data_IF_689943935352
#
_entry.id   IF_689943935352
#
_cell.length_a   1.000
_cell.length_b   1.000
_cell.length_c   1.000
_cell.angle_alpha   90.00
_cell.angle_beta   90.00
_cell.angle_gamma   90.00
#
_symmetry.space_group_name_H-M   'P 1'
#
loop_
_entity.id
_entity.type
_entity.pdbx_description
1 polymer ?
#
# COMPACT_ATOMS: atom_id res chain seq x y z
N UNK A 1 -1.09 -3.81 34.67
CA UNK A 1 -1.83 -2.86 35.09
C UNK A 1 -3.17 -2.20 33.97
N UNK A 2 -4.21 -1.87 34.34
CA UNK A 2 -5.19 -1.35 33.71
C UNK A 2 -5.10 0.12 33.20
N UNK A 3 -4.86 0.31 31.79
CA UNK A 3 -4.41 1.08 30.82
C UNK A 3 -5.45 2.06 31.24
N UNK A 4 -5.34 3.32 31.76
CA UNK A 4 -6.38 4.46 31.78
C UNK A 4 -6.94 4.78 30.54
N UNK A 5 -7.58 4.99 30.62
CA UNK A 5 -8.72 5.91 28.85
C UNK A 5 -8.66 4.97 27.92
N UNK A 6 -8.13 3.84 27.52
CA UNK A 6 -7.74 3.09 27.15
C UNK A 6 -8.24 3.40 25.73
N UNK A 7 -9.78 3.33 25.37
CA UNK A 7 -10.75 3.56 23.92
C UNK A 7 -10.52 4.88 23.85
N UNK A 8 -10.25 6.08 24.59
CA UNK A 8 -9.69 7.28 24.48
C UNK A 8 -8.52 7.62 24.00
N UNK A 9 -7.28 7.47 24.42
CA UNK A 9 -6.12 6.82 23.89
C UNK A 9 -5.70 6.35 22.41
N UNK A 10 -6.62 5.41 22.08
CA UNK A 10 -6.44 4.92 20.92
C UNK A 10 -7.01 5.53 19.80
N UNK A 11 -8.25 6.44 20.68
CA UNK A 11 -8.50 7.21 19.40
C UNK A 11 -7.87 8.05 18.78
N UNK A 12 -7.36 8.64 19.82
CA UNK A 12 -5.97 9.93 19.64
C UNK A 12 -5.34 9.24 18.47
N UNK A 13 -4.49 8.21 18.97
CA UNK A 13 -3.20 7.60 18.46
C UNK A 13 -4.20 7.13 16.77
N UNK A 14 -4.77 6.58 16.71
CA UNK A 14 -5.58 6.03 15.36
C UNK A 14 -5.08 7.34 14.47
N UNK A 15 -6.20 8.37 15.22
CA UNK A 15 -6.22 9.71 14.63
C UNK A 15 -4.39 10.28 14.38
N UNK A 16 -3.81 10.20 15.26
CA UNK A 16 -2.02 10.57 15.05
C UNK A 16 -1.34 9.49 13.91
N UNK A 17 -1.58 8.35 14.16
CA UNK A 17 -1.25 7.35 12.85
C UNK A 17 -1.44 7.49 11.45
N UNK A 18 -2.85 7.96 11.41
CA UNK A 18 -3.78 8.53 9.92
C UNK A 18 -2.86 10.39 9.37
N UNK A 19 -2.40 11.00 10.29
CA UNK A 19 -2.03 12.04 9.72
C UNK A 19 -0.68 12.34 10.32
N UNK A 20 0.20 11.06 10.25
CA UNK A 20 1.66 11.12 10.16
C UNK A 20 1.99 11.45 8.42
N UNK A 21 2.87 12.17 8.32
CA UNK A 21 3.49 12.26 7.37
C UNK A 21 5.14 12.25 7.17
N UNK A 22 5.68 11.59 6.29
CA UNK A 22 7.54 11.28 5.82
C UNK A 22 7.86 12.88 6.22
N UNK A 23 9.28 12.71 6.92
CA UNK A 23 10.21 13.37 7.03
C UNK A 23 10.30 14.24 5.54
N UNK A 24 10.74 15.50 5.83
CA UNK A 24 10.59 16.40 4.41
C UNK A 24 12.36 16.00 4.17
N UNK A 25 12.82 15.73 3.16
CA UNK A 25 14.32 15.72 2.80
C UNK A 25 14.94 16.83 2.43
N UNK A 26 15.71 16.90 2.94
CA UNK A 26 16.94 18.15 2.73
C UNK A 26 16.62 19.00 1.35
N UNK A 27 16.79 18.11 -0.23
CA UNK A 27 16.27 19.02 -1.21
C UNK A 27 14.89 19.41 -1.22
N UNK A 28 13.74 18.84 -0.73
CA UNK A 28 12.66 19.68 -0.61
C UNK A 28 12.49 20.93 0.53
N UNK A 29 12.81 20.60 1.31
CA UNK A 29 13.07 21.79 2.44
C UNK A 29 13.75 23.03 1.86
N UNK A 30 15.30 22.69 1.16
CA UNK A 30 15.91 23.87 0.32
C UNK A 30 15.33 24.15 -1.12
N UNK A 31 14.46 23.68 -1.68
CA UNK A 31 13.75 24.29 -2.87
C UNK A 31 12.60 24.83 -2.42
N UNK A 32 11.70 24.27 -1.10
CA UNK A 32 10.75 25.26 -0.60
C UNK A 32 11.27 26.17 0.34
N UNK A 33 12.37 26.89 0.59
CA UNK A 33 12.57 27.73 1.18
C UNK A 33 13.46 28.78 -0.03
N UNK A 34 14.22 28.51 -1.39
CA UNK A 34 14.16 29.09 -2.74
C UNK A 34 13.05 29.85 -2.72
N UNK A 35 12.09 28.80 -3.02
CA UNK A 35 10.28 29.55 -3.40
C UNK A 35 10.18 30.32 -2.80
N UNK A 36 10.28 30.56 -1.24
CA UNK A 36 9.37 31.18 -0.14
C UNK A 36 10.37 32.33 -0.80
N UNK A 37 11.58 32.58 -0.49
CA UNK A 37 12.23 33.69 -0.70
C UNK A 37 12.24 34.33 -1.83
N UNK A 38 11.70 33.87 -2.80
CA UNK A 38 11.60 34.59 -4.30
C UNK A 38 9.84 35.15 -3.90
N UNK A 39 9.30 34.49 -3.61
CA UNK A 39 7.80 34.92 -3.44
C UNK A 39 7.83 36.25 -2.63
N UNK A 40 8.59 36.18 -1.12
CA UNK A 40 9.00 37.29 -0.70
C UNK A 40 9.70 38.16 -0.77
N UNK A 41 10.55 38.07 -1.76
CA UNK A 41 11.40 39.56 -2.39
C UNK A 41 10.40 40.00 -3.34
N UNK A 42 9.46 39.20 -4.65
CA UNK A 42 8.72 40.07 -5.08
C UNK A 42 7.54 40.62 -4.68
N UNK A 43 6.36 40.10 -3.22
CA UNK A 43 5.95 41.23 -2.39
C UNK A 43 6.55 42.72 -1.95
N UNK A 44 7.57 42.21 -1.33
CA UNK A 44 8.37 43.37 -1.07
C UNK A 44 8.61 44.60 -2.15
N UNK A 45 9.20 44.26 -3.44
CA UNK A 45 9.54 44.88 -4.60
C UNK A 45 8.21 45.61 -4.88
N UNK A 46 6.83 44.82 -4.82
CA UNK A 46 5.96 45.56 -4.79
C UNK A 46 5.56 46.82 -4.06
N UNK A 47 6.26 46.63 -3.03
CA UNK A 47 5.81 47.74 -1.94
C UNK A 47 6.68 48.68 -1.39
N UNK A 48 7.93 48.94 -3.09
CA UNK A 48 8.66 50.22 -2.97
C UNK A 48 9.51 51.35 -1.54
N UNK A 49 10.14 49.67 -0.83
CA UNK A 49 10.85 50.14 0.74
C UNK A 49 12.44 50.62 0.30
N UNK A 50 12.79 51.91 0.85
CA UNK A 50 14.19 52.37 0.53
C UNK A 50 14.49 52.10 1.32
N UNK A 51 14.85 50.57 1.73
CA UNK A 51 15.98 50.26 2.91
C UNK A 51 16.91 49.37 2.63
N UNK A 52 18.28 49.48 3.15
CA UNK A 52 19.24 48.68 3.36
C UNK A 52 19.70 47.42 3.15
N UNK A 53 20.33 47.59 2.09
CA UNK A 53 20.09 45.89 0.87
C UNK A 53 20.28 44.81 2.02
N UNK A 54 21.36 44.64 2.97
CA UNK A 54 21.78 44.03 4.08
C UNK A 54 20.51 43.51 5.30
N UNK A 55 20.21 44.82 5.69
CA UNK A 55 19.13 44.98 6.83
C UNK A 55 17.60 44.20 5.94
N UNK A 56 17.66 44.64 4.27
CA UNK A 56 16.31 44.16 3.14
C UNK A 56 17.05 42.51 3.56
N UNK A 57 17.55 41.87 3.07
CA UNK A 57 17.81 40.59 2.99
C UNK A 57 17.79 39.63 4.16
N UNK A 58 17.94 40.22 5.62
CA UNK A 58 18.18 39.72 6.98
C UNK A 58 16.69 39.16 7.42
N UNK A 59 15.82 40.56 7.10
CA UNK A 59 14.42 40.20 7.09
C UNK A 59 13.61 39.49 6.32
N UNK A 60 13.93 39.17 4.58
CA UNK A 60 13.60 38.40 4.20
C UNK A 60 13.88 36.62 4.93
N UNK A 61 14.88 36.56 4.82
CA UNK A 61 15.34 35.45 5.56
C UNK A 61 14.33 35.39 7.04
N UNK A 62 14.51 35.97 7.67
CA UNK A 62 13.77 35.74 9.12
C UNK A 62 11.94 35.49 8.36
N UNK A 63 11.72 36.21 7.99
CA UNK A 63 10.10 35.74 6.84
C UNK A 63 10.31 33.98 6.62
N UNK A 64 11.21 34.00 6.12
CA UNK A 64 11.05 32.28 5.22
C UNK A 64 11.72 31.31 6.65
N UNK A 65 12.45 31.42 7.17
CA UNK A 65 12.77 30.94 8.32
C UNK A 65 11.18 30.65 9.30
N UNK A 66 10.62 31.59 9.73
CA UNK A 66 9.26 31.90 10.24
C UNK A 66 8.42 30.44 9.53
N UNK A 67 8.07 31.29 8.41
CA UNK A 67 7.20 30.35 7.65
C UNK A 67 7.70 28.92 7.28
N UNK A 68 8.85 28.40 6.86
CA UNK A 68 9.46 27.24 6.92
C UNK A 68 9.00 26.56 8.47
N UNK A 69 9.28 26.87 9.56
CA UNK A 69 8.98 26.86 11.27
C UNK A 69 7.44 26.54 11.09
N UNK A 70 6.33 27.17 10.41
CA UNK A 70 5.53 26.99 10.75
C UNK A 70 4.30 26.01 10.18
N UNK A 71 5.10 25.69 8.34
CA UNK A 71 4.36 24.80 7.46
C UNK A 71 5.26 23.08 7.33
N UNK A 72 6.30 23.27 7.86
CA UNK A 72 7.20 22.10 7.64
C UNK A 72 6.73 20.88 8.83
N UNK A 73 6.15 19.64 8.66
CA UNK A 73 5.87 18.64 9.04
C UNK A 73 6.73 18.43 10.32
N UNK A 74 7.21 18.32 11.31
CA UNK A 74 7.84 17.64 12.44
C UNK A 74 7.93 16.34 12.52
N UNK A 75 8.18 15.15 11.32
CA UNK A 75 8.45 14.14 12.16
C UNK A 75 9.62 13.73 13.24
N UNK A 76 8.61 13.19 13.89
CA UNK A 76 9.11 12.27 15.54
C UNK A 76 8.79 10.87 15.28
N UNK A 77 10.02 10.12 15.91
CA UNK A 77 9.13 8.76 16.13
C UNK A 77 8.51 8.23 17.00
N UNK A 78 7.80 7.74 16.65
CA UNK A 78 7.02 6.97 17.83
C UNK A 78 8.08 5.30 19.17
N UNK A 79 7.76 5.48 20.61
CA UNK A 79 8.78 5.16 21.31
C UNK A 79 7.71 4.21 21.96
N UNK A 80 7.61 3.04 21.34
CA UNK A 80 6.88 2.15 21.61
C UNK A 80 7.22 1.37 23.06
N UNK A 81 6.59 1.76 24.32
CA UNK A 81 6.63 1.13 25.83
C UNK A 81 5.51 0.35 25.97
N UNK A 82 5.65 -0.75 27.36
CA UNK A 82 4.44 -1.31 27.15
C UNK A 82 2.90 -0.62 27.63
N UNK A 83 2.75 0.85 28.18
CA UNK A 83 1.59 1.33 28.06
C UNK A 83 1.02 1.51 26.57
N UNK A 84 1.97 2.35 25.29
CA UNK A 84 1.68 2.30 24.09
C UNK A 84 1.54 1.28 23.50
N UNK A 85 2.01 0.16 23.85
CA UNK A 85 1.87 -1.15 23.13
C UNK A 85 0.26 -1.66 23.07
N UNK A 86 0.12 -1.77 24.36
CA UNK A 86 -1.33 -1.63 24.58
C UNK A 86 -2.13 -0.91 24.16
N UNK A 87 -2.23 0.24 24.18
CA UNK A 87 -2.75 1.43 23.48
C UNK A 87 -2.77 1.60 21.37
N UNK A 88 -1.63 0.93 21.30
CA UNK A 88 -1.11 0.46 19.72
C UNK A 88 -2.46 -1.00 19.31
N UNK A 89 -1.91 -1.97 19.91
CA UNK A 89 -2.99 -2.90 19.96
C UNK A 89 -4.30 -2.51 20.21
N UNK A 90 -5.15 -1.71 20.84
CA UNK A 90 -6.17 -1.15 20.99
C UNK A 90 -6.87 -0.55 19.62
N UNK A 91 -5.94 0.41 19.15
CA UNK A 91 -5.76 0.77 17.99
C UNK A 91 -5.93 0.60 16.45
N UNK A 92 -5.14 -0.62 16.49
CA UNK A 92 -4.83 -1.01 15.35
C UNK A 92 -4.52 -2.43 14.75
N UNK A 93 -4.84 -3.25 16.09
CA UNK A 93 -4.70 -5.26 15.93
C UNK A 93 -5.51 -5.60 14.88
N UNK A 94 -7.08 -5.48 15.22
CA UNK A 94 -7.91 -5.52 14.31
C UNK A 94 -7.85 -4.91 12.91
N UNK A 95 -7.72 -3.91 12.86
CA UNK A 95 -7.79 -2.97 11.45
C UNK A 95 -6.13 -3.77 10.25
N UNK A 96 -5.09 -3.80 11.33
CA UNK A 96 -4.28 -3.92 10.79
C UNK A 96 -3.64 -5.59 10.55
N UNK A 97 -4.61 -6.29 10.82
CA UNK A 97 -4.74 -7.74 10.63
C UNK A 97 -5.57 -8.19 9.81
N UNK A 98 -6.38 -7.42 9.11
CA UNK A 98 -7.49 -7.54 8.03
C UNK A 98 -6.35 -6.87 6.89
N UNK A 99 -5.89 -5.59 6.74
CA UNK A 99 -5.34 -5.21 5.92
C UNK A 99 -4.61 -6.46 5.77
N UNK A 100 -3.50 -6.92 6.21
CA UNK A 100 -2.63 -7.85 5.84
C UNK A 100 -3.40 -9.06 5.32
N UNK A 101 -4.08 -9.57 5.96
CA UNK A 101 -4.93 -10.57 5.61
C UNK A 101 -5.29 -10.48 4.42
N UNK A 102 -6.15 -9.08 3.55
CA UNK A 102 -6.46 -8.68 2.49
C UNK A 102 -5.45 -8.63 1.46
N UNK A 103 -4.38 -8.23 1.92
CA UNK A 103 -3.23 -8.46 0.49
C UNK A 103 -2.57 -9.68 0.46
N UNK A 104 -2.31 -10.40 1.62
CA UNK A 104 -2.13 -12.05 1.31
C UNK A 104 -2.79 -12.58 0.37
N UNK A 105 -4.44 -12.55 0.64
CA UNK A 105 -5.29 -13.26 -0.28
C UNK A 105 -5.14 -12.73 -1.53
N UNK A 106 -4.42 -11.55 -1.99
CA UNK A 106 -4.31 -11.74 -3.64
C UNK A 106 -3.31 -12.76 -3.87
N UNK A 107 -2.40 -13.01 -3.05
CA UNK A 107 -1.15 -14.37 -3.24
C UNK A 107 -1.97 -15.99 -3.36
N UNK A 108 -2.84 -16.09 -2.17
CA UNK A 108 -3.45 -17.56 -1.84
C UNK A 108 -4.54 -17.51 -3.23
N UNK A 109 -5.81 -16.34 -3.74
CA UNK A 109 -6.55 -16.30 -4.70
C UNK A 109 -5.96 -16.67 -6.12
N UNK A 110 -4.62 -16.25 -6.22
CA UNK A 110 -3.77 -16.04 -7.63
C UNK A 110 -2.53 -16.97 -7.98
N UNK A 111 -1.78 -17.49 -6.87
CA UNK A 111 -0.86 -18.51 -6.85
C UNK A 111 -1.56 -19.60 -6.02
N UNK A 112 -2.27 -20.45 -6.77
CA UNK A 112 -2.60 -21.81 -5.87
C UNK A 112 -2.11 -22.74 -5.28
N UNK A 113 -0.83 -22.68 -6.08
CA UNK A 113 0.42 -23.39 -6.24
C UNK A 113 1.33 -23.36 -4.89
N UNK A 114 1.36 -22.04 -4.27
CA UNK A 114 2.13 -21.26 -3.63
C UNK A 114 1.92 -21.98 -1.91
N UNK A 115 2.47 -22.87 -1.66
CA UNK A 115 2.70 -23.23 -0.03
C UNK A 115 3.51 -22.81 0.91
N UNK A 116 4.21 -21.32 1.06
CA UNK A 116 5.08 -20.96 1.96
C UNK A 116 5.75 -21.91 3.39
N UNK A 117 6.71 -22.25 3.42
CA UNK A 117 6.91 -22.98 4.50
C UNK A 117 7.75 -22.20 5.57
N UNK A 118 8.35 -20.95 5.41
CA UNK A 118 8.83 -19.66 5.55
C UNK A 118 8.40 -18.25 6.06
N UNK A 119 8.07 -17.70 6.87
CA UNK A 119 7.62 -16.83 6.86
C UNK A 119 8.75 -15.90 7.83
N UNK A 120 9.24 -14.59 7.46
CA UNK A 120 9.95 -13.38 7.83
C UNK A 120 9.24 -11.96 7.92
N UNK A 121 8.80 -11.48 8.96
CA UNK A 121 7.71 -10.40 9.41
C UNK A 121 8.49 -9.47 9.87
N UNK A 122 8.56 -8.74 9.07
CA UNK A 122 9.83 -7.30 9.60
C UNK A 122 9.27 -6.25 10.06
N UNK A 123 9.56 -5.40 11.45
CA UNK A 123 8.06 -4.65 12.16
C UNK A 123 7.26 -5.45 12.50
N UNK A 124 7.66 -6.32 13.10
CA UNK A 124 6.47 -7.61 13.08
C UNK A 124 5.10 -6.71 14.25
N UNK A 125 6.10 -6.26 15.13
CA UNK A 125 4.63 -5.57 16.27
C UNK A 125 4.06 -6.66 16.88
N UNK A 126 2.96 -6.49 16.71
CA UNK A 126 2.04 -7.08 17.53
C UNK A 126 1.91 -8.85 16.78
N UNK A 127 2.65 -8.97 15.50
CA UNK A 127 2.67 -10.07 14.86
C UNK A 127 1.47 -10.39 13.91
N UNK A 128 0.93 -9.04 13.49
CA UNK A 128 -0.46 -9.28 12.36
C UNK A 128 -0.09 -10.16 11.52
N UNK A 129 0.93 -9.87 10.59
CA UNK A 129 1.50 -10.84 9.58
C UNK A 129 1.54 -12.52 9.83
N UNK A 130 1.99 -12.56 11.41
CA UNK A 130 1.81 -14.04 11.54
C UNK A 130 0.80 -14.33 11.69
N UNK A 131 -0.19 -14.34 12.37
CA UNK A 131 -1.57 -14.43 12.42
C UNK A 131 -1.97 -14.23 11.00
N UNK A 132 -2.55 -13.54 10.25
CA UNK A 132 -2.56 -13.26 8.45
C UNK A 132 -2.23 -14.47 8.13
N UNK A 133 -0.97 -15.05 8.15
CA UNK A 133 -0.11 -16.16 7.29
C UNK A 133 -0.40 -17.23 7.63
N UNK A 134 -0.34 -17.21 8.99
CA UNK A 134 -0.86 -18.77 9.66
C UNK A 134 -2.78 -19.22 9.37
N UNK A 135 -3.34 -18.07 9.18
CA UNK A 135 -4.55 -18.18 8.62
C UNK A 135 -5.43 -18.78 7.55
N UNK A 136 -3.93 -18.33 6.47
CA UNK A 136 -4.10 -18.77 5.36
C UNK A 136 -3.25 -20.19 5.09
N UNK A 137 -2.03 -20.15 5.27
CA UNK A 137 -1.26 -21.16 5.30
C UNK A 137 -0.66 -22.01 6.32
N UNK A 138 -1.32 -22.58 7.54
CA UNK A 138 -1.14 -22.84 9.03
C UNK A 138 -0.48 -23.90 8.69
N UNK A 139 -1.26 -24.69 7.73
CA UNK A 139 -0.97 -25.73 7.39
C UNK A 139 0.76 -26.79 6.40
N UNK A 140 1.07 -25.51 5.62
CA UNK A 140 2.56 -25.60 5.17
C UNK A 140 3.54 -24.53 5.84
N UNK A 141 3.02 -23.67 6.51
CA UNK A 141 4.25 -23.02 6.96
C UNK A 141 4.69 -23.52 8.62
N UNK A 142 5.91 -23.77 8.50
CA UNK A 142 6.99 -23.97 9.80
C UNK A 142 7.72 -23.61 10.54
N UNK A 143 8.10 -21.89 9.65
CA UNK A 143 8.67 -21.62 11.08
C UNK A 143 8.51 -20.06 10.75
N UNK A 144 8.54 -19.42 11.65
CA UNK A 144 7.60 -17.77 11.59
C UNK A 144 9.18 -17.24 12.44
N UNK A 145 9.26 -16.23 11.60
CA UNK A 145 10.62 -15.36 12.29
C UNK A 145 10.16 -13.84 12.22
N UNK A 146 9.93 -13.50 13.60
CA UNK A 146 8.99 -11.86 13.92
C UNK A 146 10.50 -10.91 14.38
N UNK A 147 10.86 -10.17 13.46
CA UNK A 147 11.48 -8.96 13.73
C UNK A 147 11.09 -7.75 13.96
N UNK A 148 11.05 -7.30 15.57
CA UNK A 148 10.83 -5.81 16.08
C UNK A 148 12.09 -5.11 17.03
N UNK A 149 12.51 -4.18 16.81
CA UNK A 149 13.50 -3.78 17.81
C UNK A 149 13.10 -3.35 19.12
N UNK A 150 11.71 -2.97 19.01
CA UNK A 150 10.89 -2.69 19.99
C UNK A 150 10.85 -4.29 21.11
N UNK A 151 11.31 -4.48 22.42
CA UNK A 151 11.24 -5.16 23.09
C UNK A 151 9.73 -5.77 23.95
N UNK A 152 9.25 -4.03 24.35
CA UNK A 152 7.63 -4.28 24.38
C UNK A 152 6.74 -4.67 23.77
N UNK A 153 7.00 -4.47 22.33
CA UNK A 153 5.96 -4.69 21.22
C UNK A 153 6.03 -6.49 21.47
N UNK A 154 7.17 -6.78 21.47
CA UNK A 154 8.03 -8.37 21.18
C UNK A 154 6.77 -9.31 22.57
N UNK A 155 7.26 -8.55 23.66
CA UNK A 155 6.62 -9.31 24.92
C UNK A 155 5.14 -9.30 24.53
N UNK A 156 4.47 -8.04 23.95
CA UNK A 156 3.06 -8.02 23.87
C UNK A 156 2.46 -9.04 22.79
N UNK A 157 3.45 -8.71 21.55
CA UNK A 157 2.82 -10.11 20.53
C UNK A 157 3.22 -11.56 21.11
N UNK A 158 4.25 -11.89 21.95
CA UNK A 158 4.30 -13.47 22.28
C UNK A 158 3.47 -13.67 23.59
N UNK A 159 2.71 -12.38 24.36
CA UNK A 159 1.34 -12.62 24.90
C UNK A 159 0.20 -12.95 24.38
N UNK A 160 0.08 -12.64 23.22
CA UNK A 160 -1.29 -12.57 22.35
C UNK A 160 -0.96 -14.20 21.80
N UNK A 161 0.03 -14.34 21.12
CA UNK A 161 -0.10 -16.12 20.99
C UNK A 161 0.10 -17.23 22.05
N UNK A 162 0.43 -16.26 23.20
CA UNK A 162 -0.35 -17.65 23.95
C UNK A 162 -1.79 -17.44 24.57
N UNK A 163 -2.57 -16.54 24.10
CA UNK A 163 -3.69 -16.01 24.35
C UNK A 163 -4.06 -15.52 25.68
N UNK A 164 -2.76 -14.41 25.82
CA UNK A 164 -3.11 -13.93 27.22
C UNK A 164 -2.25 -14.74 28.37
N UNK A 165 -2.62 -16.19 28.55
CA UNK A 165 -1.68 -17.14 29.37
C UNK A 165 -0.57 -16.91 29.49
N UNK A 166 0.30 -16.74 30.92
CA UNK A 166 1.99 -16.81 30.90
C UNK A 166 2.45 -18.07 30.51
N UNK A 167 1.81 -18.83 31.01
CA UNK A 167 2.03 -20.06 31.39
C UNK A 167 1.54 -20.83 30.16
N UNK A 168 0.40 -20.63 29.40
CA UNK A 168 0.26 -21.11 28.27
C UNK A 168 1.09 -21.78 27.00
N UNK A 169 0.87 -23.03 26.15
CA UNK A 169 1.44 -23.23 25.31
C UNK A 169 1.10 -22.25 24.42
N UNK A 170 1.73 -22.01 23.26
CA UNK A 170 2.09 -20.92 21.97
C UNK A 170 0.84 -21.45 20.76
N UNK A 171 -0.34 -20.65 20.50
CA UNK A 171 -1.30 -21.37 19.79
C UNK A 171 -0.96 -21.53 18.30
N UNK A 172 0.37 -21.19 17.97
CA UNK A 172 1.41 -21.44 16.80
C UNK A 172 2.46 -21.78 17.10
N UNK A 173 3.15 -23.13 17.14
CA UNK A 173 4.37 -23.13 17.18
C UNK A 173 5.56 -22.55 16.30
N UNK A 174 6.76 -22.70 16.61
CA UNK A 174 7.67 -22.50 15.69
C UNK A 174 7.75 -21.04 15.65
N UNK A 175 7.22 -20.25 16.51
CA UNK A 175 7.38 -18.72 16.60
C UNK A 175 8.27 -18.25 16.98
N UNK A 176 9.24 -17.18 16.64
CA UNK A 176 10.57 -16.92 16.96
C UNK A 176 10.23 -15.25 16.73
N UNK A 177 10.56 -14.50 17.94
CA UNK A 177 10.46 -13.10 18.08
C UNK A 177 12.23 -12.63 18.20
N UNK A 178 12.35 -11.35 17.66
CA UNK A 178 13.70 -11.29 17.29
C UNK A 178 14.02 -9.64 17.52
N UNK A 179 14.52 -8.97 18.38
CA UNK A 179 14.79 -7.68 18.02
C UNK A 179 16.00 -7.02 16.93
N UNK A 180 16.83 -8.41 16.65
CA UNK A 180 17.69 -8.04 14.91
C UNK A 180 17.65 -8.77 14.19
N UNK A 181 17.68 -8.12 12.80
CA UNK A 181 17.61 -8.59 11.58
C UNK A 181 18.78 -9.48 11.44
N UNK A 182 18.57 -10.67 10.80
CA UNK A 182 19.54 -12.04 10.97
C UNK A 182 20.22 -11.78 9.65
N UNK A 183 21.71 -11.60 10.34
CA UNK A 183 22.86 -10.79 9.68
C UNK A 183 23.01 -11.79 8.33
N UNK A 184 22.97 -13.18 8.17
CA UNK A 184 23.67 -13.70 7.07
C UNK A 184 22.55 -13.49 5.75
N UNK A 185 22.60 -13.10 5.02
CA UNK A 185 22.39 -12.42 3.68
C UNK A 185 21.72 -14.02 2.86
N UNK A 186 21.91 -15.65 3.32
CA UNK A 186 22.07 -16.52 2.69
C UNK A 186 20.75 -17.28 3.00
N UNK A 187 20.20 -16.96 3.76
CA UNK A 187 18.54 -17.29 4.91
C UNK A 187 17.87 -16.45 3.94
N UNK A 188 17.22 -17.04 3.33
CA UNK A 188 15.77 -16.61 3.23
C UNK A 188 14.20 -17.27 3.57
N UNK A 189 13.40 -16.11 3.40
CA UNK A 189 11.57 -16.91 3.63
C UNK A 189 11.19 -17.07 2.23
N UNK A 190 10.43 -17.62 2.65
CA UNK A 190 9.27 -18.26 1.33
C UNK A 190 8.60 -16.82 1.03
N UNK A 191 7.65 -16.39 2.44
CA UNK A 191 7.01 -15.33 2.05
C UNK A 191 7.67 -14.15 3.19
N UNK A 192 8.37 -13.19 2.53
CA UNK A 192 8.53 -11.95 3.47
C UNK A 192 7.67 -11.20 3.77
N UNK A 193 6.87 -10.17 4.75
CA UNK A 193 6.20 -8.86 5.10
C UNK A 193 6.83 -7.90 5.76
N UNK A 194 6.33 -6.56 5.16
CA UNK A 194 6.91 -5.82 6.21
C UNK A 194 5.41 -4.92 6.34
N UNK A 195 4.33 -4.45 7.42
CA UNK A 195 3.39 -4.23 7.63
C UNK A 195 3.38 -2.64 8.35
N UNK A 196 2.80 -1.84 7.85
CA UNK A 196 3.18 -0.36 8.74
C UNK A 196 4.28 -0.38 9.06
N UNK A 197 5.75 -0.70 8.76
CA UNK A 197 6.80 -0.55 9.16
C UNK A 197 7.79 0.59 8.43
N UNK A 198 7.52 0.73 7.24
CA UNK A 198 8.20 1.26 6.58
C UNK A 198 7.96 3.10 6.78
N UNK A 199 6.58 3.45 7.21
CA UNK A 199 6.47 4.78 7.64
C UNK A 199 6.83 5.15 8.77
N UNK A 200 7.46 4.10 9.49
CA UNK A 200 8.17 4.65 11.00
C UNK A 200 9.96 5.09 10.82
N UNK A 201 10.15 4.87 9.39
CA UNK A 201 11.29 5.12 9.21
C UNK A 201 11.48 6.66 8.67
N UNK A 202 12.90 7.03 9.43
CA UNK A 202 12.72 8.44 9.20
C UNK A 202 12.74 8.94 7.81
N UNK A 203 14.06 8.86 7.41
CA UNK A 203 14.69 8.91 5.83
C UNK A 203 14.20 7.94 4.89
N UNK A 204 14.26 8.39 3.59
CA UNK A 204 14.23 7.87 2.59
C UNK A 204 15.43 6.94 2.07
N UNK A 205 16.31 7.43 2.52
CA UNK A 205 17.93 6.07 2.40
C UNK A 205 17.35 4.84 2.90
N UNK A 206 17.30 4.83 4.45
CA UNK A 206 17.09 3.87 5.37
C UNK A 206 15.66 3.22 4.97
N UNK A 207 14.61 4.01 4.32
CA UNK A 207 13.40 2.88 3.61
C UNK A 207 14.07 2.16 2.27
N UNK A 208 14.87 2.71 1.67
CA UNK A 208 15.35 2.04 0.69
C UNK A 208 16.23 0.56 0.83
N UNK A 209 17.52 1.14 1.53
CA UNK A 209 18.16 -0.08 2.08
C UNK A 209 17.48 -1.09 2.83
N UNK A 210 16.18 -1.06 3.31
CA UNK A 210 15.81 -2.07 4.25
C UNK A 210 14.88 -2.62 3.04
N UNK A 211 14.24 -2.12 2.31
CA UNK A 211 13.90 -2.68 1.06
C UNK A 211 14.27 -3.37 -0.16
N UNK A 212 15.41 -3.30 -0.50
CA UNK A 212 16.47 -3.87 -0.64
C UNK A 212 16.88 -5.17 0.27
N UNK A 213 17.23 -4.66 1.37
CA UNK A 213 17.72 -6.00 2.42
C UNK A 213 16.64 -7.36 2.65
N UNK A 214 15.04 -6.56 2.71
CA UNK A 214 14.00 -7.47 2.73
C UNK A 214 14.15 -8.11 1.48
N UNK A 215 14.04 -7.67 0.06
CA UNK A 215 14.07 -8.22 -0.87
C UNK A 215 15.11 -9.57 -0.97
N UNK A 216 15.88 -9.37 -0.33
CA UNK A 216 17.19 -10.15 -0.74
C UNK A 216 17.04 -11.47 0.22
N UNK A 217 16.82 -10.94 1.02
CA UNK A 217 15.63 -12.42 2.17
C UNK A 217 14.39 -12.45 1.51
N UNK A 218 14.02 -12.44 0.13
CA UNK A 218 12.66 -13.48 0.19
C UNK A 218 13.27 -14.36 -1.26
N UNK A 219 12.28 -15.33 -0.84
CA UNK A 219 12.87 -16.35 -1.51
C UNK A 219 11.40 -16.19 -2.87
N UNK A 220 10.32 -15.80 -2.55
CA UNK A 220 9.14 -16.15 -3.05
C UNK A 220 8.54 -15.09 -3.63
N UNK A 221 7.78 -14.29 -2.33
CA UNK A 221 6.69 -13.02 -2.05
C UNK A 221 7.24 -12.05 -1.43
N UNK A 222 7.80 -11.09 -1.83
CA UNK A 222 7.65 -9.91 -0.60
C UNK A 222 6.50 -9.18 -0.84
N UNK A 223 5.98 -8.50 0.85
CA UNK A 223 4.53 -8.00 0.72
C UNK A 223 5.01 -6.70 1.41
N UNK A 224 4.24 -6.01 1.42
CA UNK A 224 4.88 -4.79 1.66
C UNK A 224 2.86 -3.46 2.29
N UNK A 225 2.77 -3.74 3.52
CA UNK A 225 1.18 -2.82 3.55
C UNK A 225 1.85 -1.54 4.55
N UNK A 226 0.87 -0.67 4.48
CA UNK A 226 0.85 1.20 4.43
C UNK A 226 -0.45 1.44 4.60
N UNK A 227 -0.39 1.99 5.41
CA UNK A 227 -1.89 3.33 5.63
C UNK A 227 -2.32 3.81 4.19
N UNK A 228 -3.53 3.35 3.81
CA UNK A 228 -4.04 4.23 2.51
C UNK A 228 -4.29 5.44 2.35
N UNK A 229 -3.00 5.85 2.97
CA UNK A 229 -3.03 7.85 2.71
C UNK A 229 -1.80 7.91 1.45
N UNK A 230 -2.02 9.55 1.17
CA UNK A 230 -1.11 9.49 0.19
C UNK A 230 0.00 9.45 0.28
N UNK A 231 0.67 9.55 1.42
CA UNK A 231 2.36 8.96 2.01
C UNK A 231 2.41 7.35 1.90
N UNK A 232 2.01 6.76 2.26
CA UNK A 232 1.78 5.54 2.42
C UNK A 232 2.05 4.69 0.46
N UNK A 233 0.87 5.24 0.55
CA UNK A 233 1.15 4.74 -1.57
C UNK A 233 2.37 5.37 -1.71
N UNK A 234 2.98 6.64 -1.81
CA UNK A 234 4.13 7.26 -2.01
C UNK A 234 5.57 6.36 -1.57
N UNK A 235 5.73 5.67 -0.35
CA UNK A 235 5.79 4.85 0.48
C UNK A 235 6.74 3.42 -0.53
N UNK A 236 5.40 3.34 -1.35
CA UNK A 236 5.31 1.88 -1.50
C UNK A 236 5.51 1.77 -3.37
N UNK A 237 5.33 3.12 -3.60
CA UNK A 237 5.50 2.99 -5.07
C UNK A 237 6.88 3.73 -4.73
N UNK A 238 7.70 4.03 -4.12
CA UNK A 238 9.58 4.36 -4.30
C UNK A 238 10.09 3.15 -3.66
N UNK A 239 9.52 2.03 -2.90
CA UNK A 239 9.72 0.87 -2.83
C UNK A 239 10.06 0.08 -4.39
N UNK A 240 8.94 0.08 -4.52
CA UNK A 240 8.33 -0.72 -6.21
C UNK A 240 9.22 0.10 -6.67
N UNK A 241 9.70 1.10 -7.58
CA UNK A 241 10.78 1.69 -8.16
C UNK A 241 11.91 1.19 -8.16
N UNK A 242 12.30 1.29 -6.48
CA UNK A 242 13.79 0.62 -5.90
C UNK A 242 13.80 -0.63 -6.56
N UNK A 243 13.06 -1.84 -6.39
CA UNK A 243 13.36 -3.00 -6.68
C UNK A 243 13.10 -2.96 -7.97
N UNK A 244 12.34 -2.51 -8.94
CA UNK A 244 12.57 -2.74 -10.38
C UNK A 244 13.63 -2.34 -10.86
N UNK A 245 14.09 -1.13 -10.76
CA UNK A 245 15.46 -0.69 -11.00
C UNK A 245 16.84 -1.40 -10.69
N UNK A 246 16.87 -2.15 -9.37
CA UNK A 246 18.00 -2.33 -8.99
C UNK A 246 18.24 -3.62 -9.83
N UNK A 247 19.20 -3.53 -10.40
CA UNK A 247 20.44 -4.43 -11.13
C UNK A 247 21.43 -4.87 -10.53
N UNK A 248 21.13 -5.39 -8.83
CA UNK A 248 21.92 -5.92 -8.30
C UNK A 248 23.17 -6.99 -8.64
N UNK A 249 24.15 -6.12 -8.63
CA UNK A 249 25.48 -7.24 -8.90
C UNK A 249 25.44 -8.19 -8.16
N UNK A 250 25.42 -8.08 -7.10
CA UNK A 250 25.71 -9.63 -6.23
C UNK A 250 24.47 -9.91 -5.78
N UNK A 251 23.76 -10.64 -6.38
CA UNK A 251 22.77 -11.59 -5.34
C UNK A 251 22.78 -13.03 -5.45
N UNK A 252 22.75 -14.00 -4.43
CA UNK A 252 22.42 -14.83 -4.51
C UNK A 252 21.29 -15.39 -5.89
N UNK A 253 20.45 -14.88 -5.75
CA UNK A 253 19.57 -14.80 -6.55
C UNK A 253 19.43 -14.12 -7.87
N UNK A 254 19.29 -14.67 -9.04
CA UNK A 254 19.88 -13.67 -10.07
C UNK A 254 18.31 -13.66 -10.60
N UNK A 255 17.08 -13.91 -10.20
CA UNK A 255 15.68 -13.53 -10.36
C UNK A 255 15.21 -11.87 -10.39
N UNK A 256 15.11 -11.64 -11.53
CA UNK A 256 14.46 -10.23 -11.52
C UNK A 256 13.28 -9.92 -10.62
N UNK A 257 12.99 -8.59 -9.74
CA UNK A 257 11.98 -8.43 -9.49
C UNK A 257 10.62 -7.94 -10.15
N UNK A 258 9.44 -8.57 -10.24
CA UNK A 258 8.23 -8.13 -10.46
C UNK A 258 7.24 -7.96 -9.97
N UNK A 259 6.17 -7.13 -10.43
CA UNK A 259 5.48 -6.68 -9.66
C UNK A 259 4.05 -7.55 -9.53
N UNK A 260 3.87 -7.98 -8.86
CA UNK A 260 2.46 -9.49 -8.52
C UNK A 260 1.07 -8.74 -8.85
N UNK A 261 1.06 -7.67 -7.20
CA UNK A 261 -0.16 -6.95 -7.04
C UNK A 261 0.53 -5.79 -6.45
N UNK A 262 -0.43 -4.44 -6.09
CA UNK A 262 -2.08 -4.38 -6.95
C UNK A 262 -1.36 -4.22 -8.65
N UNK A 263 -0.45 -3.17 -8.55
CA UNK A 263 -0.11 -2.76 -10.39
C UNK A 263 -0.25 -4.01 -10.91
N UNK A 264 -1.14 -3.88 -12.21
CA UNK A 264 -0.96 -5.07 -13.53
C UNK A 264 0.35 -4.74 -14.04
N UNK A 265 0.99 -3.41 -14.23
CA UNK A 265 1.81 -3.65 -15.02
C UNK A 265 3.50 -2.38 -13.97
N UNK A 266 4.68 -2.59 -15.04
CA UNK A 266 5.85 -2.07 -14.48
C UNK A 266 5.94 -0.82 -14.99
N UNK A 267 5.13 -0.14 -15.76
CA UNK A 267 5.35 1.30 -15.65
C UNK A 267 5.73 2.23 -14.25
N UNK A 268 5.53 3.05 -14.02
CA UNK A 268 5.34 4.74 -13.42
C UNK A 268 3.56 4.68 -13.30
N UNK A 269 3.64 4.46 -12.05
CA UNK A 269 2.20 4.68 -11.51
C UNK A 269 1.20 5.95 -11.85
N UNK A 270 0.22 6.16 -12.29
CA UNK A 270 -0.63 6.50 -12.85
C UNK A 270 -1.38 7.82 -12.42
N UNK A 271 -1.42 7.24 -11.04
CA UNK A 271 -1.88 8.14 -9.87
C UNK A 271 -1.18 9.03 -9.30
N UNK A 272 -0.09 8.78 -9.58
CA UNK A 272 1.42 9.79 -8.88
C UNK A 272 1.47 11.29 -10.14
N UNK A 273 1.34 10.57 -11.33
CA UNK A 273 1.67 11.44 -12.28
C UNK A 273 0.17 12.28 -12.69
N UNK A 274 -1.08 12.35 -11.67
CA UNK A 274 -1.96 12.98 -11.85
C UNK A 274 -1.41 14.68 -11.13
N UNK A 275 -1.94 15.61 -11.79
CA UNK A 275 -1.98 17.17 -10.83
C UNK A 275 -2.89 16.74 -9.87
N UNK A 276 -3.40 16.29 -8.99
CA UNK A 276 -4.20 15.72 -7.57
C UNK A 276 -3.85 14.39 -7.74
N UNK A 277 -2.85 14.13 -6.67
CA UNK A 277 -2.69 13.32 -5.98
C UNK A 277 -3.53 12.33 -5.39
N UNK A 278 -4.02 11.45 -6.13
CA UNK A 278 -5.15 10.40 -5.38
C UNK A 278 -4.70 8.92 -5.17
N UNK A 279 -4.35 8.82 -3.69
CA UNK A 279 -3.89 7.19 -3.85
C UNK A 279 -4.29 5.85 -4.25
N UNK A 280 -3.57 5.13 -5.11
CA UNK A 280 -4.00 3.55 -4.93
C UNK A 280 -4.10 2.85 -3.82
N UNK A 281 -5.56 3.23 -3.34
CA UNK A 281 -5.54 2.53 -1.57
C UNK A 281 -6.84 1.61 -1.77
N UNK A 282 -6.77 0.53 -0.84
CA UNK A 282 -8.39 -0.56 -1.05
C UNK A 282 -8.99 -0.23 0.24
N UNK A 283 -10.20 -1.00 0.53
CA UNK A 283 -10.60 -0.76 2.05
C UNK A 283 -10.94 -2.76 1.82
N UNK A 284 -11.14 -2.96 3.62
CA UNK A 284 -10.86 -3.76 4.52
C UNK A 284 -12.10 -4.15 5.15
N UNK A 285 -13.03 -4.40 5.00
CA UNK A 285 -14.14 -4.07 6.63
C UNK A 285 -13.88 -5.24 7.33
N UNK A 286 -13.56 -5.17 8.76
CA UNK A 286 -13.06 -5.87 9.93
C UNK A 286 -14.29 -5.03 11.12
N UNK A 287 -14.36 -6.18 12.34
CA UNK A 287 -14.88 -5.45 13.60
C UNK A 287 -14.08 -5.46 14.58
N UNK A 288 -13.72 -4.09 14.96
CA UNK A 288 -13.15 -3.53 15.95
C UNK A 288 -12.94 -4.50 17.36
N UNK A 289 -12.01 -4.17 18.29
CA UNK A 289 -12.16 -4.82 19.60
C UNK A 289 -13.10 -4.77 20.65
N UNK A 290 -14.05 -5.48 21.24
CA UNK A 290 -15.07 -5.03 22.15
C UNK A 290 -14.26 -4.31 23.12
N UNK A 291 -13.90 -2.95 22.91
CA UNK A 291 -13.42 -2.42 24.12
C UNK A 291 -14.83 -1.69 25.05
N UNK A 292 -14.32 -1.69 26.52
CA UNK A 292 -16.02 -0.84 27.22
C UNK A 292 -16.24 0.39 26.66
N UNK A 293 -17.06 0.62 26.58
CA UNK A 293 -18.24 2.13 25.95
C UNK A 293 -18.33 1.92 24.70
N UNK A 294 -17.77 1.15 24.19
CA UNK A 294 -18.27 1.04 22.15
C UNK A 294 -18.86 -0.39 22.20
N UNK A 295 -20.48 -0.56 21.40
CA UNK A 295 -20.31 -1.67 20.99
C UNK A 295 -19.68 -1.63 19.42
N UNK A 296 -19.23 -2.76 19.21
CA UNK A 296 -18.23 -2.67 17.74
C UNK A 296 -19.40 -2.77 16.53
N UNK A 297 -19.53 -1.94 16.06
CA UNK A 297 -19.73 -1.88 14.85
C UNK A 297 -19.11 -2.34 13.93
N UNK A 298 -19.10 -2.34 12.52
CA UNK A 298 -18.12 -2.65 11.64
C UNK A 298 -17.35 -1.45 11.11
N UNK A 299 -16.21 -1.97 11.24
CA UNK A 299 -15.18 -0.99 10.61
C UNK A 299 -14.57 -0.81 8.83
N UNK A 300 -14.07 -0.16 8.85
CA UNK A 300 -13.04 0.12 7.32
C UNK A 300 -11.75 0.19 7.59
N UNK A 301 -10.48 -0.14 7.34
CA UNK A 301 -9.70 -0.69 7.16
C UNK A 301 -9.13 -0.21 5.89
N UNK A 302 -8.53 1.45 5.40
CA UNK A 302 -8.39 1.78 4.59
C UNK A 302 -6.32 1.58 4.11
N UNK A 303 -5.87 0.57 3.31
CA UNK A 303 -4.62 0.36 3.40
C UNK A 303 -4.17 0.71 1.78
N UNK A 304 -3.11 0.66 1.69
CA UNK A 304 -2.19 0.76 0.09
C UNK A 304 -1.28 -0.51 0.63
N UNK A 305 -0.92 -1.59 -0.27
CA UNK A 305 -0.23 -2.66 -0.47
C UNK A 305 0.75 -2.81 -2.16
N UNK A 306 1.86 -3.17 -1.63
CA UNK A 306 2.47 -3.89 -2.88
C UNK A 306 3.11 -5.34 -2.38
N UNK A 307 2.74 -5.93 -4.02
CA UNK A 307 3.11 -7.53 -3.71
C UNK A 307 4.62 -7.26 -4.74
N UNK A 308 5.56 -7.55 -4.43
CA UNK A 308 6.87 -7.97 -5.19
C UNK A 308 6.86 -9.77 -5.23
N UNK A 309 7.27 -10.28 -6.31
CA UNK A 309 7.28 -11.60 -6.79
C UNK A 309 9.10 -12.19 -7.64
N UNK A 310 8.78 -13.08 -7.04
CA UNK A 310 10.13 -14.00 -7.86
C UNK A 310 9.31 -15.23 -8.67
N UNK A 311 8.68 -15.25 -8.20
CA UNK A 311 8.01 -16.36 -9.49
C UNK A 311 7.72 -16.31 -10.23
N UNK A 312 7.85 -17.52 -11.79
CA UNK A 312 7.83 -17.11 -12.68
C UNK A 312 6.13 -17.42 -12.82
N UNK A 313 5.63 -16.18 -13.35
CA UNK A 313 4.11 -16.32 -13.86
C UNK A 313 4.22 -17.25 -14.99
N UNK A 314 3.35 -18.27 -14.53
CA UNK A 314 2.79 -19.02 -16.10
C UNK A 314 1.66 -17.99 -16.77
N UNK A 315 2.40 -17.94 -18.08
CA UNK A 315 1.18 -17.50 -19.26
C UNK A 315 0.49 -17.89 -19.52
N UNK A 316 -0.81 -17.93 -18.53
CA UNK A 316 -1.81 -18.31 -19.21
C UNK A 316 -2.90 -17.54 -19.53
N UNK A 317 -2.93 -17.84 -21.16
CA UNK A 317 -3.84 -17.15 -21.38
C UNK A 317 -3.67 -15.62 -22.01
N UNK A 318 -3.86 -15.12 -22.99
CA UNK A 318 -3.76 -13.82 -23.88
C UNK A 318 -4.58 -12.64 -23.16
N UNK A 319 -5.16 -12.86 -21.88
CA UNK A 319 -6.56 -11.75 -21.74
C UNK A 319 -5.33 -10.95 -20.72
N UNK A 320 -5.24 -9.47 -20.97
CA UNK A 320 -4.70 -8.29 -20.35
C UNK A 320 -6.22 -7.75 -18.87
N UNK A 321 -5.39 -7.99 -18.09
CA UNK A 321 -6.13 -7.81 -16.92
C UNK A 321 -5.91 -6.07 -16.01
N UNK A 322 -7.16 -5.60 -15.37
CA UNK A 322 -7.18 -4.38 -15.33
C UNK A 322 -7.31 -4.31 -13.88
N UNK A 323 -6.31 -3.55 -13.10
CA UNK A 323 -7.15 -2.84 -11.82
C UNK A 323 -7.96 -2.27 -10.91
N UNK A 324 -9.41 -2.29 -10.30
CA UNK A 324 -10.31 -1.24 -10.18
C UNK A 324 -9.16 -0.68 -9.00
N UNK A 325 -9.28 0.38 -9.11
CA UNK A 325 -8.82 1.85 -8.45
C UNK A 325 -9.94 2.48 -7.91
N UNK A 326 -10.93 2.28 -7.75
CA UNK A 326 -12.10 2.49 -6.69
C UNK A 326 -13.24 1.83 -6.95
N UNK A 327 -14.08 2.36 -5.43
CA UNK A 327 -15.75 1.23 -5.45
C UNK A 327 -16.33 1.31 -7.16
N UNK A 328 -16.63 0.46 -7.63
CA UNK A 328 -17.77 0.37 -8.78
C UNK A 328 -18.99 1.02 -8.50
N UNK A 329 -19.67 2.06 -9.34
CA UNK A 329 -20.86 2.77 -9.32
C UNK A 329 -21.78 1.78 -10.00
N UNK A 330 -23.14 0.66 -9.31
CA UNK A 330 -23.68 0.00 -9.92
C UNK A 330 -25.40 0.97 -9.89
N UNK A 331 -25.74 1.09 -11.40
CA UNK A 331 -26.94 1.46 -11.45
C UNK A 331 -27.52 0.49 -12.71
N UNK A 332 -28.92 0.86 -12.73
CA UNK A 332 -30.03 -0.13 -13.30
C UNK A 332 -29.53 -1.15 -14.56
N UNK A 333 -28.82 -0.38 -15.11
CA UNK A 333 -28.22 -1.05 -16.66
C UNK A 333 -27.01 -0.58 -17.22
N UNK A 334 -25.97 -0.22 -16.49
CA UNK A 334 -24.60 -0.10 -16.38
C UNK A 334 -23.93 0.12 -14.70
N UNK A 335 -22.63 -0.57 -15.14
CA UNK A 335 -21.64 -0.51 -13.89
C UNK A 335 -20.41 0.35 -14.41
N UNK A 336 -20.45 1.47 -13.50
CA UNK A 336 -19.64 2.46 -14.18
C UNK A 336 -18.14 1.93 -12.98
N UNK A 337 -16.78 2.07 -13.71
CA UNK A 337 -15.72 1.30 -13.55
C UNK A 337 -14.43 2.28 -13.96
N UNK A 338 -13.23 2.67 -12.41
CA UNK A 338 -12.39 3.11 -13.09
C UNK A 338 -11.18 1.98 -12.30
N UNK A 339 -10.44 2.07 -13.60
CA UNK A 339 -9.24 1.18 -13.21
C UNK A 339 -7.92 1.34 -13.91
N UNK A 340 -7.07 0.73 -13.56
CA UNK A 340 -5.72 1.24 -13.50
C UNK A 340 -5.20 -0.01 -14.94
N UNK A 341 -4.88 -0.09 -15.84
CA UNK A 341 -4.53 -0.94 -17.48
C UNK A 341 -3.06 -1.47 -16.84
N UNK A 342 -2.62 -2.93 -17.76
CA UNK A 342 -1.14 -3.77 -17.73
C UNK A 342 -0.73 -2.26 -18.91
N UNK A 343 -0.88 -1.52 -19.12
CA UNK A 343 -0.21 -0.49 -20.06
C UNK A 343 -0.48 0.60 -19.41
N UNK A 344 -1.02 0.50 -18.08
CA UNK A 344 -0.26 2.16 -17.24
C UNK A 344 -1.20 3.15 -17.70
N UNK A 345 -2.38 2.81 -18.04
CA UNK A 345 -3.38 4.00 -18.55
C UNK A 345 -4.47 3.61 -17.54
N UNK A 346 -5.10 4.71 -16.37
CA UNK A 346 -6.12 5.10 -15.83
C UNK A 346 -6.93 5.38 -17.09
N UNK A 347 -8.42 4.14 -17.28
CA UNK A 347 -9.48 4.26 -17.96
C UNK A 347 -10.68 4.50 -16.81
N UNK A 348 -11.89 4.97 -17.57
CA UNK A 348 -13.11 4.97 -17.07
C UNK A 348 -14.08 4.81 -17.85
N UNK A 349 -15.19 3.38 -18.07
CA UNK A 349 -15.76 3.28 -18.14
C UNK A 349 -16.94 2.32 -17.61
N UNK A 350 -18.31 2.40 -18.42
CA UNK A 350 -18.97 1.63 -18.35
C UNK A 350 -19.50 0.65 -18.74
N UNK A 351 -19.45 -0.35 -18.25
CA UNK A 351 -19.96 -1.97 -18.83
C UNK A 351 -21.81 -2.63 -18.47
N UNK A 352 -21.92 -2.47 -20.05
CA UNK A 352 -23.50 -2.72 -19.98
C UNK A 352 -24.18 -4.45 -20.44
N UNK A 353 -24.81 -5.06 -20.54
CA UNK A 353 -25.06 -6.60 -20.59
C UNK A 353 -25.09 -6.31 -22.09
N UNK A 354 -25.45 -5.00 -22.67
CA UNK A 354 -25.64 -5.04 -24.65
C UNK A 354 -24.33 -5.08 -25.26
N UNK A 355 -23.20 -4.08 -24.45
CA UNK A 355 -22.33 -4.49 -25.24
C UNK A 355 -21.12 -4.67 -24.95
N UNK A 356 -20.86 -5.70 -23.81
CA UNK A 356 -20.03 -6.60 -22.81
C UNK A 356 -20.65 -7.90 -22.59
N UNK A 357 -22.23 -8.27 -23.05
CA UNK A 357 -22.54 -9.34 -22.48
C UNK A 357 -22.86 -9.65 -21.13
N UNK A 358 -23.65 -10.53 -20.51
CA UNK A 358 -24.23 -10.83 -19.64
C UNK A 358 -23.23 -11.00 -18.75
N UNK A 359 -21.65 -11.72 -18.55
CA UNK A 359 -21.09 -12.09 -17.64
C UNK A 359 -20.35 -11.31 -17.33
N UNK A 360 -19.77 -10.40 -18.45
CA UNK A 360 -18.89 -9.08 -17.56
C UNK A 360 -19.92 -8.60 -16.97
N UNK A 361 -21.05 -8.06 -17.43
CA UNK A 361 -21.77 -7.13 -17.22
C UNK A 361 -22.25 -7.61 -15.15
N UNK A 362 -22.51 -9.15 -14.82
CA UNK A 362 -22.85 -9.47 -13.59
C UNK A 362 -21.14 -9.64 -12.85
N UNK A 363 -19.90 -10.27 -13.72
CA UNK A 363 -18.89 -10.02 -12.67
C UNK A 363 -18.59 -8.31 -12.17
N UNK A 364 -18.62 -7.22 -13.25
CA UNK A 364 -18.27 -5.95 -12.61
C UNK A 364 -19.26 -5.26 -11.49
N UNK A 365 -20.58 -5.94 -11.62
CA UNK A 365 -21.72 -5.76 -10.78
C UNK A 365 -21.09 -6.33 -9.37
N UNK A 366 -20.45 -7.41 -9.63
CA UNK A 366 -20.16 -8.22 -8.02
C UNK A 366 -18.51 -8.00 -7.61
N UNK A 367 -17.92 -7.36 -8.44
CA UNK A 367 -16.81 -6.85 -8.29
C UNK A 367 -16.41 -5.51 -6.77
N UNK A 368 -15.85 -5.57 -6.07
CA UNK A 368 -15.29 -4.80 -5.32
C UNK A 368 -13.96 -3.96 -5.43
N UNK A 369 -13.69 -2.72 -4.88
CA UNK A 369 -12.97 -1.98 -4.55
C UNK A 369 -11.19 -2.97 -4.82
N UNK A 370 -10.60 -2.68 -5.48
CA UNK A 370 -9.53 -4.05 -5.91
C UNK A 370 -9.90 -5.05 -6.66
N UNK A 371 -10.83 -5.91 -7.41
CA UNK A 371 -10.82 -6.85 -8.16
C UNK A 371 -10.09 -6.26 -9.32
N UNK A 372 -9.74 -7.35 -10.16
CA UNK A 372 -9.32 -7.58 -11.20
C UNK A 372 -10.34 -7.16 -12.28
N UNK A 373 -10.57 -6.71 -13.46
CA UNK A 373 -11.33 -6.87 -14.57
C UNK A 373 -10.49 -6.99 -16.28
N UNK A 374 -11.14 -7.87 -17.10
CA UNK A 374 -10.37 -7.54 -18.44
C UNK A 374 -10.30 -6.40 -18.69
N UNK A 375 -9.33 -6.24 -19.32
CA UNK A 375 -9.50 -4.80 -20.45
C UNK A 375 -10.17 -5.16 -21.98
N UNK A 376 -11.47 -4.13 -21.96
CA UNK A 376 -12.40 -4.07 -22.44
C UNK A 376 -11.63 -3.10 -23.32
N UNK A 377 -10.99 -3.70 -24.72
CA UNK A 377 -10.76 -2.96 -25.83
C UNK A 377 -11.90 -1.93 -26.28
N UNK A 378 -12.10 -0.85 -26.84
CA UNK A 378 -13.06 -0.02 -27.16
C UNK A 378 -12.86 -0.01 -28.53
N UNK A 379 -13.79 -1.08 -28.51
CA UNK A 379 -14.58 -1.43 -30.09
C UNK A 379 -14.88 0.27 -30.66
N UNK A 380 -14.23 0.25 -31.83
CA UNK A 380 -14.17 2.06 -32.78
C UNK A 380 -15.74 1.45 -33.11
N UNK A 381 -16.52 2.73 -33.13
CA UNK A 381 -17.68 2.63 -33.08
C UNK A 381 -17.63 3.17 -34.67
N UNK A 382 -17.53 2.12 -35.99
CA UNK A 382 -17.27 2.24 -37.15
C UNK A 382 -19.09 1.85 -37.28
N UNK A 383 -20.21 3.23 -37.24
CA UNK A 383 -21.60 3.17 -37.69
C UNK A 383 -20.85 3.00 -39.67
N UNK A 384 -21.13 1.44 -39.62
CA UNK A 384 -21.74 1.22 -41.18
C UNK A 384 -22.39 0.46 -41.03
N UNK A 385 -23.70 1.12 -41.61
CA UNK A 385 -25.17 0.28 -41.69
C UNK A 385 -25.14 1.17 -43.10
N UNK A 386 -24.75 1.49 -43.88
CA UNK A 386 -25.68 1.89 -45.16
C UNK A 386 -25.94 0.64 -45.95
N UNK A 387 -26.99 -0.12 -45.57
CA UNK A 387 -27.72 -1.14 -46.68
C UNK A 387 -28.12 0.12 -48.10
N UNK A 388 -27.43 0.39 -49.26
CA UNK A 388 -27.57 0.54 -50.53
C UNK A 388 -28.44 -0.81 -50.87
N UNK A 389 -29.43 -0.85 -50.76
CA UNK A 389 -30.02 -1.84 -51.86
C UNK A 389 -30.73 -1.41 -53.75
N UNK A 390 -29.75 -1.66 -53.90
CA UNK A 390 -30.20 -1.03 -55.47
C UNK A 390 -30.86 -2.62 -56.07
N UNK A 391 -31.63 -2.23 -57.16
CA UNK A 391 -32.25 -2.85 -57.76
C UNK A 391 -31.73 -3.49 -58.82
N UNK A 392 -31.90 -5.07 -58.86
CA UNK A 392 -31.07 -5.69 -60.17
C UNK A 392 -32.43 -6.37 -61.05
N UNK A 393 -33.03 -5.47 -62.03
CA UNK A 393 -33.89 -5.62 -63.14
C UNK A 393 -33.10 -6.57 -63.75
N UNK A 394 -34.45 -7.53 -64.01
CA UNK A 394 -34.09 -9.20 -65.09
C UNK A 394 -34.63 -8.46 -66.57
N UNK A 395 -34.11 -8.43 -67.68
CA UNK A 395 -34.24 -8.80 -69.13
C UNK A 395 -32.68 -9.58 -69.10
N UNK A 396 -32.53 -10.68 -69.83
CA UNK A 396 -33.15 -10.95 -70.85
C UNK A 396 -32.13 -12.56 -71.21
N UNK A 397 -33.37 -12.87 -72.55
CA UNK A 397 -32.67 -14.46 -73.30
C UNK A 397 -31.81 -15.73 -72.72
N UNK A 398 -32.26 -16.78 -72.98
CA UNK A 398 -32.80 -17.99 -73.93
C UNK A 398 -33.44 -18.66 -73.64
#
# INVERSE_FOLDING_TARGET
SEVKDLTERAGRLTNFLWSRKRAAEASQLRERAIALEKKWMWNEKEQQRDTDKHSFEAQIRKKVLTEMRRTTYHWTPLRYDEELGVVYMAARLAGGYAAVLRALNEIKKRDLAFTPYSLLDFGSGLGTALWASHTLWGVSLKEYVCVDSCGAMNTLAEQLLTGGNEAGEPLIKHVYFRQFFPVSPKVQADLVVAAFSLSEMATQHDRQETVLTLWRKTSSYLVLVENGTKEGHQILMEARDVLLKSEEKVTPDSRRSRTFAPCTHEMPCPKLLSQKVVPCNFIQSYYPLPLRGKNPEREQEKFSYLIMSRVKQKSVGQVDWARLTGPVHRRSRHVQCQVCCSNGELRQFAVTKRRHGRHMYRCARSCDWGDQLPVIQAEENNPTDETHDSYAGTDTMV
#
